data_IF_129135960776
#
_entry.id   IF_129135960776
#
_cell.length_a   1.000
_cell.length_b   1.000
_cell.length_c   1.000
_cell.angle_alpha   90.00
_cell.angle_beta   90.00
_cell.angle_gamma   90.00
#
_symmetry.space_group_name_H-M   'P 1'
#
loop_
_entity.id
_entity.type
_entity.pdbx_description
1 polymer ?
2 non-polymer ?
3 water ?
#
# COMPACT_ATOMS: atom_id res chain seq x y z
N UNK A 2 19.53 1.40 13.54
CA UNK A 2 20.61 2.35 13.76
C UNK A 2 20.15 3.52 14.62
N UNK A 3 19.58 4.55 13.97
CA UNK A 3 19.15 5.74 14.70
C UNK A 3 17.82 5.53 15.43
N UNK A 4 16.97 4.66 14.91
CA UNK A 4 15.67 4.42 15.51
C UNK A 4 14.65 4.11 14.43
N UNK A 5 13.39 4.13 14.84
CA UNK A 5 12.28 3.80 13.95
C UNK A 5 11.26 4.92 14.01
N UNK A 6 10.82 5.37 12.84
CA UNK A 6 9.77 6.38 12.72
C UNK A 6 8.53 5.68 12.19
N UNK A 7 7.49 5.62 13.02
CA UNK A 7 6.21 5.02 12.64
C UNK A 7 5.22 6.13 12.31
N UNK A 8 4.62 6.06 11.12
CA UNK A 8 3.68 7.10 10.73
C UNK A 8 2.53 6.49 9.94
N UNK A 9 1.37 7.13 10.07
CA UNK A 9 0.17 6.72 9.35
C UNK A 9 0.18 7.41 7.99
N UNK A 10 0.42 6.64 6.93
CA UNK A 10 0.46 7.20 5.58
C UNK A 10 -0.93 7.45 5.03
N UNK A 11 -1.93 6.72 5.51
CA UNK A 11 -3.30 6.94 5.08
C UNK A 11 -4.24 6.53 6.20
N UNK A 12 -5.28 7.32 6.39
CA UNK A 12 -6.32 7.04 7.38
C UNK A 12 -7.62 7.48 6.72
N UNK A 13 -8.37 6.54 6.16
CA UNK A 13 -9.45 6.87 5.24
C UNK A 13 -10.72 6.12 5.63
N UNK A 14 -11.76 6.88 5.95
CA UNK A 14 -13.08 6.33 6.21
C UNK A 14 -13.87 6.30 4.90
N UNK A 15 -14.54 5.17 4.65
CA UNK A 15 -15.19 4.94 3.37
C UNK A 15 -16.53 4.23 3.55
N UNK A 16 -17.52 4.54 2.71
CA UNK A 16 -18.77 3.78 2.75
C UNK A 16 -18.63 2.34 2.27
N UNK A 17 -17.54 2.00 1.60
CA UNK A 17 -17.37 0.67 1.02
C UNK A 17 -17.01 -0.33 2.11
N UNK A 18 -17.52 -1.56 1.98
CA UNK A 18 -17.33 -2.58 3.00
C UNK A 18 -15.85 -2.97 3.10
N UNK A 19 -15.37 -3.30 4.31
CA UNK A 19 -13.92 -3.54 4.47
C UNK A 19 -13.40 -4.72 3.68
N UNK A 20 -14.20 -5.79 3.55
CA UNK A 20 -13.73 -6.96 2.81
C UNK A 20 -13.46 -6.63 1.35
N UNK A 21 -14.24 -5.72 0.75
CA UNK A 21 -14.02 -5.38 -0.65
C UNK A 21 -12.77 -4.52 -0.83
N UNK A 22 -12.55 -3.57 0.08
CA UNK A 22 -11.35 -2.75 0.01
C UNK A 22 -10.10 -3.58 0.26
N UNK A 23 -10.17 -4.50 1.22
CA UNK A 23 -9.05 -5.39 1.49
C UNK A 23 -8.66 -6.16 0.23
N UNK A 24 -9.64 -6.74 -0.46
CA UNK A 24 -9.36 -7.45 -1.70
C UNK A 24 -8.77 -6.52 -2.75
N UNK A 25 -9.34 -5.32 -2.88
CA UNK A 25 -8.89 -4.40 -3.92
C UNK A 25 -7.45 -3.96 -3.69
N UNK A 26 -7.08 -3.67 -2.44
CA UNK A 26 -5.82 -2.99 -2.17
C UNK A 26 -4.67 -3.94 -1.86
N UNK A 27 -4.94 -5.11 -1.29
CA UNK A 27 -3.88 -5.97 -0.80
C UNK A 27 -3.84 -7.35 -1.42
N UNK A 28 -4.97 -7.90 -1.85
CA UNK A 28 -5.04 -9.26 -2.36
C UNK A 28 -5.00 -9.29 -3.88
N UNK A 29 -5.86 -8.52 -4.53
CA UNK A 29 -6.01 -8.52 -5.98
C UNK A 29 -5.48 -7.25 -6.62
N UNK A 30 -4.65 -6.49 -5.90
CA UNK A 30 -4.18 -5.20 -6.40
C UNK A 30 -3.31 -5.36 -7.64
N UNK A 31 -2.63 -6.50 -7.79
CA UNK A 31 -1.80 -6.71 -8.97
C UNK A 31 -2.62 -6.73 -10.25
N UNK A 32 -3.91 -7.05 -10.16
CA UNK A 32 -4.81 -6.96 -11.31
C UNK A 32 -5.54 -5.62 -11.34
N UNK A 33 -6.06 -5.17 -10.20
CA UNK A 33 -6.93 -4.00 -10.19
C UNK A 33 -6.16 -2.71 -10.45
N UNK A 34 -5.04 -2.51 -9.75
CA UNK A 34 -4.39 -1.19 -9.76
C UNK A 34 -3.90 -0.76 -11.14
N UNK A 35 -3.19 -1.59 -11.92
CA UNK A 35 -2.75 -1.11 -13.24
C UNK A 35 -3.90 -0.71 -14.16
N UNK A 36 -5.09 -1.26 -13.94
CA UNK A 36 -6.23 -0.93 -14.79
C UNK A 36 -6.97 0.30 -14.28
N UNK A 37 -7.24 0.36 -12.98
CA UNK A 37 -8.05 1.44 -12.43
C UNK A 37 -7.23 2.69 -12.14
N UNK A 38 -5.95 2.53 -11.82
CA UNK A 38 -5.14 3.68 -11.43
C UNK A 38 -3.83 3.69 -12.23
N UNK A 39 -3.89 3.61 -13.57
CA UNK A 39 -2.64 3.51 -14.34
C UNK A 39 -1.79 4.77 -14.30
N UNK A 40 -2.35 5.90 -13.89
CA UNK A 40 -1.54 7.10 -13.73
C UNK A 40 -0.65 7.04 -12.49
N UNK A 41 -0.89 6.08 -11.60
CA UNK A 41 -0.03 5.85 -10.44
C UNK A 41 0.74 4.55 -10.50
N UNK A 42 0.20 3.50 -11.12
CA UNK A 42 0.83 2.19 -11.16
C UNK A 42 0.90 1.73 -12.61
N UNK A 43 2.12 1.54 -13.11
CA UNK A 43 2.29 1.03 -14.47
C UNK A 43 1.96 -0.45 -14.55
N UNK A 44 2.58 -1.25 -13.69
CA UNK A 44 2.32 -2.69 -13.67
C UNK A 44 2.72 -3.23 -12.31
N UNK A 45 2.16 -4.39 -11.97
CA UNK A 45 2.54 -5.13 -10.77
C UNK A 45 2.76 -6.58 -11.18
N UNK A 46 3.98 -7.08 -10.98
CA UNK A 46 4.32 -8.45 -11.32
C UNK A 46 4.70 -9.23 -10.07
N UNK A 47 4.35 -10.51 -10.05
CA UNK A 47 4.86 -11.42 -9.04
C UNK A 47 6.29 -11.79 -9.41
N UNK A 48 7.23 -11.52 -8.51
CA UNK A 48 8.59 -12.02 -8.69
C UNK A 48 8.86 -13.23 -7.80
N UNK A 49 7.97 -13.54 -6.86
CA UNK A 49 7.99 -14.80 -6.13
C UNK A 49 6.55 -15.15 -5.81
N UNK A 50 6.15 -16.38 -6.13
CA UNK A 50 4.77 -16.79 -6.01
C UNK A 50 3.95 -16.40 -7.23
N UNK A 51 2.69 -16.86 -7.24
CA UNK A 51 1.78 -16.52 -8.32
C UNK A 51 0.41 -16.10 -7.81
N UNK A 52 0.25 -15.91 -6.51
CA UNK A 52 -0.97 -15.42 -5.90
C UNK A 52 -0.58 -14.72 -4.60
N UNK A 53 -1.43 -13.82 -4.13
CA UNK A 53 -1.15 -13.13 -2.88
C UNK A 53 -1.20 -14.14 -1.74
N UNK A 54 -0.03 -14.46 -1.20
CA UNK A 54 0.07 -15.41 -0.10
C UNK A 54 1.29 -15.04 0.72
N UNK A 55 1.30 -15.51 1.97
CA UNK A 55 2.47 -15.32 2.81
C UNK A 55 3.70 -15.82 2.08
N UNK A 56 4.71 -14.96 1.97
CA UNK A 56 5.96 -15.29 1.32
C UNK A 56 6.10 -14.76 -0.10
N UNK A 57 5.00 -14.39 -0.74
CA UNK A 57 5.09 -13.89 -2.10
C UNK A 57 5.79 -12.53 -2.12
N UNK A 58 6.33 -12.17 -3.28
CA UNK A 58 6.96 -10.88 -3.49
C UNK A 58 6.37 -10.26 -4.74
N UNK A 59 5.86 -9.04 -4.62
CA UNK A 59 5.30 -8.30 -5.74
C UNK A 59 6.20 -7.13 -6.07
N UNK A 60 6.52 -6.96 -7.34
CA UNK A 60 7.24 -5.79 -7.82
C UNK A 60 6.22 -4.81 -8.37
N UNK A 61 6.18 -3.61 -7.79
CA UNK A 61 5.31 -2.54 -8.26
C UNK A 61 6.16 -1.61 -9.11
N UNK A 62 5.75 -1.42 -10.36
CA UNK A 62 6.45 -0.55 -11.30
C UNK A 62 5.62 0.70 -11.52
N UNK A 63 6.25 1.84 -11.39
CA UNK A 63 5.61 3.14 -11.46
C UNK A 63 5.80 3.77 -12.84
N UNK A 64 4.89 4.65 -13.25
CA UNK A 64 5.02 5.28 -14.57
C UNK A 64 6.29 6.10 -14.68
N UNK A 65 6.67 6.40 -15.92
CA UNK A 65 7.82 7.26 -16.16
C UNK A 65 7.64 8.62 -15.50
N UNK A 66 6.38 9.04 -15.32
CA UNK A 66 6.08 10.27 -14.59
C UNK A 66 6.74 10.29 -13.22
N UNK A 67 6.83 9.14 -12.57
CA UNK A 67 7.17 9.07 -11.16
C UNK A 67 8.62 9.47 -10.90
N UNK A 68 8.93 9.90 -9.67
CA UNK A 68 10.32 10.17 -9.29
C UNK A 68 11.13 8.93 -8.94
N UNK A 69 10.57 7.74 -9.13
CA UNK A 69 11.27 6.48 -8.93
C UNK A 69 10.67 5.47 -9.89
N UNK A 70 11.18 4.24 -9.84
CA UNK A 70 10.78 3.25 -10.83
C UNK A 70 10.12 2.00 -10.26
N UNK A 71 10.50 1.54 -9.07
CA UNK A 71 9.96 0.26 -8.61
C UNK A 71 10.22 0.07 -7.12
N UNK A 72 9.40 -0.79 -6.52
CA UNK A 72 9.68 -1.40 -5.22
C UNK A 72 9.30 -2.87 -5.30
N UNK A 73 9.92 -3.66 -4.44
CA UNK A 73 9.60 -5.08 -4.27
C UNK A 73 9.09 -5.26 -2.85
N UNK A 74 7.86 -5.76 -2.72
CA UNK A 74 7.19 -5.91 -1.44
C UNK A 74 7.03 -7.39 -1.12
N UNK A 75 7.60 -7.81 0.00
CA UNK A 75 7.54 -9.19 0.47
C UNK A 75 6.43 -9.32 1.51
N UNK A 76 5.43 -10.15 1.23
CA UNK A 76 4.29 -10.30 2.14
C UNK A 76 4.69 -11.23 3.28
N UNK A 77 4.59 -10.74 4.51
CA UNK A 77 5.02 -11.51 5.67
C UNK A 77 3.89 -12.02 6.54
N UNK A 78 2.74 -11.35 6.56
CA UNK A 78 1.63 -11.80 7.39
C UNK A 78 0.32 -11.40 6.73
N UNK A 79 -0.64 -12.32 6.73
CA UNK A 79 -2.00 -12.04 6.27
C UNK A 79 -2.98 -12.58 7.30
N UNK A 80 -3.91 -11.74 7.73
CA UNK A 80 -5.06 -12.18 8.53
C UNK A 80 -6.29 -11.64 7.81
N UNK A 81 -6.82 -12.43 6.88
CA UNK A 81 -7.93 -11.97 6.06
C UNK A 81 -9.20 -11.77 6.88
N UNK A 82 -9.36 -12.53 7.96
CA UNK A 82 -10.53 -12.36 8.81
C UNK A 82 -10.55 -10.99 9.47
N UNK A 83 -9.38 -10.39 9.69
CA UNK A 83 -9.28 -9.06 10.27
C UNK A 83 -8.89 -8.02 9.23
N UNK A 84 -8.86 -8.39 7.95
CA UNK A 84 -8.50 -7.50 6.85
C UNK A 84 -7.14 -6.84 7.11
N UNK A 85 -6.15 -7.68 7.40
CA UNK A 85 -4.84 -7.23 7.83
C UNK A 85 -3.77 -7.87 6.95
N UNK A 86 -2.81 -7.06 6.50
CA UNK A 86 -1.65 -7.58 5.78
C UNK A 86 -0.43 -6.77 6.15
N UNK A 87 0.68 -7.46 6.43
CA UNK A 87 1.95 -6.82 6.70
C UNK A 87 2.94 -7.22 5.62
N UNK A 88 3.67 -6.25 5.09
CA UNK A 88 4.70 -6.57 4.12
C UNK A 88 5.94 -5.72 4.38
N UNK A 89 7.06 -6.21 3.87
CA UNK A 89 8.35 -5.55 3.98
C UNK A 89 8.82 -5.15 2.59
N UNK A 90 9.28 -3.91 2.45
CA UNK A 90 9.86 -3.46 1.19
C UNK A 90 11.34 -3.85 1.19
N UNK A 91 11.69 -4.86 0.40
CA UNK A 91 13.03 -5.44 0.44
C UNK A 91 13.96 -4.85 -0.62
N UNK A 92 13.43 -4.10 -1.58
CA UNK A 92 14.23 -3.56 -2.67
C UNK A 92 13.44 -2.45 -3.34
N UNK A 93 14.15 -1.50 -3.91
CA UNK A 93 13.50 -0.45 -4.68
C UNK A 93 14.29 0.84 -4.63
N UNK A 94 13.92 1.76 -5.52
CA UNK A 94 14.52 3.08 -5.59
C UNK A 94 13.57 4.17 -5.11
N UNK A 95 12.43 3.80 -4.54
CA UNK A 95 11.55 4.77 -3.89
C UNK A 95 12.02 5.12 -2.49
N UNK A 96 13.13 4.55 -2.05
CA UNK A 96 13.64 4.80 -0.71
C UNK A 96 14.33 6.15 -0.65
N UNK A 97 13.94 7.03 0.27
CA UNK A 97 14.82 8.16 0.60
C UNK A 97 16.16 7.65 1.09
N UNK A 98 17.17 8.52 1.02
CA UNK A 98 18.48 8.16 1.55
C UNK A 98 18.44 7.93 3.05
N UNK A 99 17.38 8.39 3.72
CA UNK A 99 17.28 8.29 5.17
C UNK A 99 16.82 6.91 5.65
N UNK A 100 16.16 6.13 4.80
CA UNK A 100 15.47 4.92 5.24
C UNK A 100 16.30 3.69 4.91
N UNK A 101 16.64 2.92 5.94
CA UNK A 101 17.41 1.70 5.82
C UNK A 101 16.54 0.46 5.61
N UNK A 102 15.28 0.51 6.06
CA UNK A 102 14.42 -0.66 6.15
C UNK A 102 12.99 -0.15 6.34
N UNK A 103 12.04 -0.68 5.58
CA UNK A 103 10.67 -0.17 5.62
C UNK A 103 9.68 -1.32 5.72
N UNK A 104 8.77 -1.23 6.69
CA UNK A 104 7.74 -2.23 6.94
C UNK A 104 6.39 -1.54 6.91
N UNK A 105 5.41 -2.19 6.29
CA UNK A 105 4.10 -1.58 6.07
C UNK A 105 3.00 -2.48 6.59
N UNK A 106 1.96 -1.87 7.15
CA UNK A 106 0.77 -2.59 7.59
C UNK A 106 -0.45 -1.96 6.93
N UNK A 107 -1.19 -2.76 6.17
CA UNK A 107 -2.47 -2.36 5.60
C UNK A 107 -3.58 -2.96 6.46
N UNK A 108 -4.46 -2.11 6.99
CA UNK A 108 -5.53 -2.58 7.85
C UNK A 108 -6.85 -1.96 7.41
N UNK A 109 -7.91 -2.76 7.47
CA UNK A 109 -9.25 -2.30 7.15
C UNK A 109 -10.16 -2.71 8.29
N UNK A 110 -10.93 -1.75 8.79
CA UNK A 110 -11.73 -1.93 9.99
C UNK A 110 -13.20 -1.71 9.66
N UNK A 111 -14.05 -2.60 10.17
CA UNK A 111 -15.49 -2.42 10.03
C UNK A 111 -15.96 -1.26 10.90
N UNK A 112 -16.76 -0.37 10.32
CA UNK A 112 -17.36 0.72 11.07
C UNK A 112 -18.86 0.76 10.81
N UNK A 113 -19.54 1.80 11.28
CA UNK A 113 -20.94 1.99 10.92
C UNK A 113 -21.06 2.64 9.55
N UNK A 114 -20.25 3.67 9.30
CA UNK A 114 -20.27 4.33 7.99
C UNK A 114 -19.85 3.38 6.88
N UNK A 115 -19.05 2.37 7.20
CA UNK A 115 -18.55 1.44 6.20
C UNK A 115 -17.25 0.81 6.64
N UNK A 116 -16.13 1.44 6.30
CA UNK A 116 -14.81 0.96 6.67
C UNK A 116 -13.95 2.12 7.13
N UNK A 117 -12.90 1.79 7.88
CA UNK A 117 -11.79 2.71 8.13
C UNK A 117 -10.51 2.00 7.70
N UNK A 118 -9.80 2.60 6.77
CA UNK A 118 -8.60 2.01 6.18
C UNK A 118 -7.38 2.75 6.71
N UNK A 119 -6.45 2.01 7.29
CA UNK A 119 -5.22 2.57 7.83
C UNK A 119 -4.04 1.90 7.17
N UNK A 120 -3.10 2.70 6.68
CA UNK A 120 -1.85 2.20 6.13
C UNK A 120 -0.72 2.82 6.94
N UNK A 121 0.00 1.98 7.68
CA UNK A 121 1.02 2.42 8.61
C UNK A 121 2.37 2.01 8.06
N UNK A 122 3.34 2.91 8.16
CA UNK A 122 4.71 2.65 7.72
C UNK A 122 5.63 2.69 8.93
N UNK A 123 6.60 1.78 8.95
CA UNK A 123 7.64 1.75 9.97
C UNK A 123 8.97 1.93 9.26
N UNK A 124 9.59 3.09 9.43
CA UNK A 124 10.83 3.44 8.73
C UNK A 124 11.99 3.32 9.70
N UNK A 125 12.89 2.38 9.45
CA UNK A 125 14.11 2.29 10.23
C UNK A 125 15.12 3.27 9.64
N UNK A 126 15.52 4.26 10.43
CA UNK A 126 16.29 5.39 9.93
C UNK A 126 17.78 5.14 10.08
N UNK A 127 18.53 5.51 9.05
CA UNK A 127 19.98 5.35 9.06
C UNK A 127 20.60 6.28 10.10
N UNK A 128 21.90 6.08 10.32
CA UNK A 128 22.67 6.91 11.23
C UNK A 128 22.38 8.39 11.06
N UNK A 129 21.66 8.95 12.03
CA UNK A 129 21.25 10.35 12.00
C UNK A 129 20.52 10.68 10.70
N UNK A 130 19.30 10.19 10.57
CA UNK A 130 18.47 10.44 9.40
C UNK A 130 17.36 11.41 9.80
N UNK A 131 17.51 12.67 9.41
CA UNK A 131 16.48 13.67 9.65
C UNK A 131 15.27 13.35 8.78
N UNK A 132 14.10 13.23 9.41
CA UNK A 132 12.87 12.94 8.67
C UNK A 132 11.85 14.03 8.94
N UNK A 133 11.26 14.54 7.86
CA UNK A 133 10.38 15.69 7.90
C UNK A 133 9.05 15.31 7.26
N UNK A 134 8.01 16.07 7.59
CA UNK A 134 6.70 15.83 6.99
C UNK A 134 6.77 15.89 5.47
N UNK A 135 7.61 16.77 4.93
CA UNK A 135 7.73 16.88 3.48
C UNK A 135 8.24 15.60 2.86
N UNK A 136 8.86 14.72 3.64
CA UNK A 136 9.37 13.47 3.10
C UNK A 136 8.26 12.44 2.89
N UNK A 137 7.18 12.52 3.66
CA UNK A 137 6.07 11.58 3.54
C UNK A 137 4.81 12.21 2.96
N UNK A 138 4.75 13.54 2.84
CA UNK A 138 3.56 14.17 2.26
C UNK A 138 3.25 13.70 0.85
N UNK A 139 4.21 13.51 -0.07
CA UNK A 139 3.82 13.04 -1.41
C UNK A 139 3.24 11.63 -1.40
N UNK A 140 3.72 10.76 -0.51
CA UNK A 140 3.10 9.45 -0.35
C UNK A 140 1.67 9.58 0.14
N UNK A 141 1.46 10.43 1.15
CA UNK A 141 0.13 10.62 1.70
C UNK A 141 -0.84 11.12 0.64
N UNK A 142 -0.41 12.11 -0.15
CA UNK A 142 -1.29 12.68 -1.16
C UNK A 142 -1.53 11.70 -2.30
N UNK A 143 -0.51 10.94 -2.69
CA UNK A 143 -0.70 9.95 -3.73
C UNK A 143 -1.63 8.83 -3.31
N UNK A 144 -1.50 8.36 -2.06
CA UNK A 144 -2.34 7.26 -1.59
C UNK A 144 -3.80 7.69 -1.53
N UNK A 145 -4.05 8.93 -1.10
CA UNK A 145 -5.43 9.40 -1.01
C UNK A 145 -6.08 9.45 -2.39
N UNK A 146 -5.33 9.92 -3.40
CA UNK A 146 -5.86 9.96 -4.76
C UNK A 146 -6.11 8.55 -5.29
N UNK A 147 -5.18 7.62 -5.04
CA UNK A 147 -5.37 6.24 -5.46
C UNK A 147 -6.59 5.63 -4.80
N UNK A 148 -6.74 5.84 -3.49
CA UNK A 148 -7.91 5.33 -2.79
C UNK A 148 -9.19 5.91 -3.38
N UNK A 149 -9.18 7.20 -3.69
CA UNK A 149 -10.35 7.85 -4.27
C UNK A 149 -10.81 7.13 -5.53
N UNK A 150 -9.86 6.84 -6.43
CA UNK A 150 -10.21 6.18 -7.68
C UNK A 150 -10.69 4.76 -7.45
N UNK A 151 -10.03 4.02 -6.55
CA UNK A 151 -10.45 2.65 -6.26
C UNK A 151 -11.83 2.64 -5.61
N UNK A 152 -12.07 3.56 -4.68
CA UNK A 152 -13.37 3.64 -4.03
C UNK A 152 -14.49 3.83 -5.05
N UNK A 153 -14.31 4.78 -5.97
CA UNK A 153 -15.32 5.03 -6.99
C UNK A 153 -15.55 3.80 -7.86
N UNK A 154 -14.47 3.08 -8.18
CA UNK A 154 -14.60 1.85 -8.96
C UNK A 154 -15.47 0.83 -8.24
N UNK A 155 -15.28 0.68 -6.93
CA UNK A 155 -16.05 -0.30 -6.18
C UNK A 155 -17.50 0.13 -6.00
N UNK A 156 -17.74 1.44 -5.94
CA UNK A 156 -19.11 1.95 -5.90
C UNK A 156 -19.82 1.68 -7.22
N UNK A 157 -19.12 1.89 -8.34
CA UNK A 157 -19.71 1.67 -9.65
C UNK A 157 -19.88 0.19 -9.95
N UNK A 158 -19.14 -0.68 -9.28
CA UNK A 158 -19.18 -2.13 -9.51
C UNK A 158 -19.50 -2.81 -8.19
N UNK A 159 -20.76 -2.75 -7.75
CA UNK A 159 -21.09 -3.16 -6.38
C UNK A 159 -20.87 -4.64 -6.08
N UNK A 160 -20.83 -5.50 -7.09
CA UNK A 160 -20.63 -6.93 -6.83
C UNK A 160 -19.17 -7.35 -6.87
N UNK A 161 -18.26 -6.47 -7.29
CA UNK A 161 -16.84 -6.81 -7.34
C UNK A 161 -16.31 -6.99 -5.92
N UNK A 162 -15.74 -8.17 -5.65
CA UNK A 162 -15.20 -8.57 -4.35
C UNK A 162 -16.27 -8.67 -3.27
N UNK A 163 -17.55 -8.66 -3.63
CA UNK A 163 -18.62 -8.77 -2.65
C UNK A 163 -18.86 -10.22 -2.27
X LIG B 1 2.98 6.33 -2.85
X LIG B 1 4.24 3.36 0.56
X LIG B 1 3.94 4.98 -1.02
X LIG B 1 1.77 4.35 -2.07
X LIG B 1 2.07 1.87 0.22
X LIG B 1 -1.02 2.36 -1.39
X LIG B 1 7.70 9.79 -2.18
X LIG B 1 1.90 5.41 -2.87
X LIG B 1 2.80 4.12 -1.12
X LIG B 1 2.98 3.07 -0.10
X LIG B 1 4.03 6.18 -1.97
X LIG B 1 7.37 10.14 0.27
X LIG B 1 5.48 8.39 -2.69
X LIG B 1 0.91 2.38 2.38
X LIG B 1 6.98 8.86 -2.88
X LIG B 1 4.79 4.47 0.03
X LIG B 1 0.35 0.58 -0.64
X LIG B 1 -0.79 1.01 -1.61
X LIG B 1 -0.04 0.92 0.84
X LIG B 1 0.77 2.24 1.02
X LIG B 1 7.03 10.59 -1.01
X LIG B 1 9.17 10.11 -2.52
X LIG B 1 5.15 7.09 -1.91
X LIG B 1 0.43 0.05 1.80
X LIG B 1 1.52 1.33 -0.97
#
# INVERSE_FOLDING_TARGET
GSMGVFTCTLADITSPVAPARLFQAFTIDNHNLMPKVVPQFVKSIDFVQGDSTAVGCVKQINFPADAPFTYVKNRVDEIDASKYYLKYTCIEGDAFPDTVEYAVYEDTFEQTETGSRCKMVAHYHLKGDSVMKEEDVAPAKEGIQKMFKAVEEHLIANPQLYA
Q3V N1 C7 C8 N2 C9 O1 C1 C5 C6 N3 C4 O4 C3 O3 C2 N4 C10 C11 C12 C13 C14 C N O2 O
#
